data_IF_311876013436
#
_entry.id   IF_311876013436
#
_cell.length_a   1.000
_cell.length_b   1.000
_cell.length_c   1.000
_cell.angle_alpha   90.00
_cell.angle_beta   90.00
_cell.angle_gamma   90.00
#
_symmetry.space_group_name_H-M   'P 1'
#
loop_
_entity.id
_entity.type
_entity.pdbx_description
1 polymer ?
#
# COMPACT_ATOMS: atom_id res chain seq x y z
N UNK A 1 8.72 7.13 -9.34
CA UNK A 1 9.74 6.29 -9.32
C UNK A 1 9.16 4.63 -9.31
N UNK A 2 9.62 4.05 -10.18
CA UNK A 2 9.33 2.53 -10.87
C UNK A 2 10.20 1.96 -10.14
N UNK A 3 11.34 2.54 -9.61
CA UNK A 3 12.54 1.64 -8.83
C UNK A 3 12.68 1.44 -7.32
N UNK A 4 11.62 2.47 -7.36
CA UNK A 4 11.56 3.06 -5.23
C UNK A 4 11.35 1.54 -4.35
N UNK A 5 11.04 0.37 -4.81
CA UNK A 5 10.66 -0.69 -4.53
C UNK A 5 12.21 -1.86 -4.27
N UNK A 6 13.19 -1.73 -5.07
CA UNK A 6 14.43 -2.07 -5.39
C UNK A 6 15.27 -1.79 -3.76
N UNK A 7 14.55 -1.03 -2.88
CA UNK A 7 14.96 -0.94 -1.40
C UNK A 7 14.98 -1.77 -0.47
N UNK A 8 14.14 -2.58 -1.10
CA UNK A 8 13.21 -3.33 0.17
C UNK A 8 13.99 -5.13 -0.36
N UNK A 9 13.87 -5.80 0.43
CA UNK A 9 14.07 -7.40 0.44
C UNK A 9 14.19 -7.66 -0.94
N UNK A 10 14.64 -8.23 -1.85
CA UNK A 10 14.46 -9.00 -3.06
C UNK A 10 12.97 -10.42 -2.97
N UNK A 11 13.09 -10.92 -1.78
CA UNK A 11 12.01 -11.74 -1.29
C UNK A 11 10.92 -11.83 -1.36
N UNK A 12 10.94 -10.36 -1.63
CA UNK A 12 8.92 -9.21 -1.13
C UNK A 12 9.24 -8.36 -2.48
N UNK A 13 10.17 -8.35 -3.73
CA UNK A 13 9.99 -7.66 -4.64
C UNK A 13 8.50 -8.29 -5.24
N UNK A 14 8.22 -9.57 -5.54
CA UNK A 14 7.03 -10.10 -6.36
C UNK A 14 5.53 -10.15 -6.19
N UNK A 15 6.00 -9.63 -4.73
CA UNK A 15 4.77 -9.14 -3.89
C UNK A 15 4.33 -7.84 -3.92
N UNK A 16 5.23 -6.92 -3.93
CA UNK A 16 5.11 -5.12 -4.61
C UNK A 16 4.69 -4.89 -6.03
N UNK A 17 5.54 -5.95 -6.62
CA UNK A 17 5.21 -5.52 -8.10
C UNK A 17 3.89 -6.29 -8.89
N UNK A 18 2.82 -7.31 -7.74
CA UNK A 18 2.08 -7.84 -8.37
C UNK A 18 0.67 -7.27 -8.27
N UNK A 19 -0.32 -6.93 -9.69
CA UNK A 19 -1.52 -6.03 -8.94
C UNK A 19 -2.30 -7.63 -9.11
N UNK A 20 -1.97 -9.08 -8.69
CA UNK A 20 -2.82 -10.06 -8.54
C UNK A 20 -3.68 -9.81 -7.52
N UNK A 21 -3.52 -9.93 -6.43
CA UNK A 21 -4.13 -9.13 -4.86
C UNK A 21 -5.52 -8.28 -5.55
N UNK A 22 -4.76 -7.37 -5.92
CA UNK A 22 -5.85 -6.02 -6.71
C UNK A 22 -6.97 -6.27 -7.60
N UNK A 23 -6.23 -7.00 -8.94
CA UNK A 23 -7.47 -7.58 -9.65
C UNK A 23 -8.34 -8.49 -9.35
N UNK A 24 -7.47 -9.42 -8.46
CA UNK A 24 -8.42 -10.62 -7.45
C UNK A 24 -10.17 -9.35 -7.05
N UNK A 25 -9.70 -8.69 -6.53
CA UNK A 25 -10.64 -7.62 -5.51
C UNK A 25 -11.53 -7.20 -6.63
N UNK A 26 -10.92 -6.53 -7.92
CA UNK A 26 -11.88 -5.91 -8.87
C UNK A 26 -12.80 -7.21 -9.52
N UNK A 27 -12.12 -8.21 -10.03
CA UNK A 27 -13.23 -9.53 -9.91
C UNK A 27 -14.03 -9.57 -9.07
N UNK A 28 -13.82 -9.96 -7.68
CA UNK A 28 -15.16 -10.12 -6.38
C UNK A 28 -15.85 -8.73 -6.88
N UNK A 29 -15.74 -7.53 -6.45
CA UNK A 29 -16.36 -6.22 -6.50
C UNK A 29 -16.89 -6.44 -8.02
N UNK A 30 -16.85 -6.87 -9.03
CA UNK A 30 -17.86 -6.66 -10.58
C UNK A 30 -18.48 -8.12 -10.18
N UNK A 31 -18.46 -9.11 -9.74
CA UNK A 31 -18.86 -10.09 -9.61
C UNK A 31 -20.26 -9.93 -9.07
N UNK A 32 -20.50 -9.55 -7.96
CA UNK A 32 -21.40 -9.09 -6.84
C UNK A 32 -22.15 -7.90 -6.94
N UNK A 33 -21.44 -6.86 -7.97
CA UNK A 33 -22.26 -5.78 -8.46
C UNK A 33 -23.25 -6.61 -9.93
N UNK A 34 -22.54 -7.42 -10.45
CA UNK A 34 -22.95 -7.86 -11.38
C UNK A 34 -23.97 -8.60 -10.85
N UNK A 35 -24.73 -9.37 -9.99
CA UNK A 35 -25.76 -9.89 -9.27
C UNK A 35 -26.88 -8.59 -9.15
N UNK A 36 -27.11 -7.49 -9.07
CA UNK A 36 -27.53 -6.52 -8.52
C UNK A 36 -27.93 -5.80 -9.66
N UNK A 37 -27.17 -5.56 -10.79
CA UNK A 37 -27.38 -4.99 -11.62
C UNK A 37 -27.84 -3.58 -11.73
N UNK A 38 -28.64 -3.01 -10.75
CA UNK A 38 -28.76 -1.72 -10.89
C UNK A 38 -29.48 -0.77 -9.19
N UNK A 39 -28.50 -0.30 -9.01
CA UNK A 39 -28.50 -0.34 -7.30
C UNK A 39 -29.81 1.60 -7.15
N UNK A 40 -30.54 0.94 -6.22
CA UNK A 40 -31.41 2.01 -6.05
C UNK A 40 -31.14 3.64 -5.23
N UNK A 41 -29.58 3.99 -4.85
CA UNK A 41 -29.64 5.08 -4.52
C UNK A 41 -27.86 4.53 -4.37
N UNK A 42 -26.55 5.39 -4.33
CA UNK A 42 -25.36 5.38 -3.56
C UNK A 42 -24.99 4.61 -2.43
N UNK A 43 -25.78 4.94 -1.69
CA UNK A 43 -25.72 4.35 -0.09
C UNK A 43 -25.93 2.72 -0.16
N UNK A 44 -26.75 2.06 -1.19
CA UNK A 44 -26.67 1.02 -1.93
C UNK A 44 -25.29 0.17 -1.79
N UNK A 45 -25.18 1.03 -3.39
CA UNK A 45 -23.51 0.26 -3.80
C UNK A 45 -22.10 0.41 -2.61
N UNK A 46 -22.58 1.65 -1.90
CA UNK A 46 -21.39 1.78 -0.92
C UNK A 46 -21.23 0.87 0.41
N UNK A 47 -22.76 0.30 1.12
CA UNK A 47 -22.94 -0.76 1.48
C UNK A 47 -22.60 -2.19 1.06
N UNK A 48 -23.36 -2.39 -0.20
CA UNK A 48 -22.32 -3.99 -1.31
C UNK A 48 -20.45 -3.91 -1.08
N UNK A 49 -20.49 -2.89 -1.52
CA UNK A 49 -18.71 -2.62 -1.95
C UNK A 49 -17.92 -2.51 -0.38
N UNK A 50 -18.78 -1.73 0.68
CA UNK A 50 -18.07 -2.01 2.19
C UNK A 50 -18.21 -2.96 2.71
N UNK A 51 -19.10 -4.13 2.44
CA UNK A 51 -18.99 -5.52 2.83
C UNK A 51 -18.28 -6.58 1.85
N UNK A 52 -18.03 -6.37 0.62
CA UNK A 52 -16.61 -7.06 0.13
C UNK A 52 -15.50 -6.69 0.51
N UNK A 53 -15.29 -5.48 1.00
CA UNK A 53 -14.27 -5.00 1.52
C UNK A 53 -13.62 -5.71 2.69
N UNK A 54 -15.02 -5.53 3.64
CA UNK A 54 -14.81 -5.79 5.38
C UNK A 54 -14.13 -7.13 4.85
N UNK A 55 -15.22 -8.44 4.08
CA UNK A 55 -14.48 -10.19 4.08
C UNK A 55 -13.18 -10.10 3.14
N UNK A 56 -12.98 -9.45 2.45
CA UNK A 56 -11.81 -9.88 2.01
C UNK A 56 -10.40 -9.23 3.30
N UNK A 57 -10.92 -8.17 3.90
CA UNK A 57 -9.88 -7.55 4.59
C UNK A 57 -9.82 -8.96 6.17
N UNK A 58 -10.69 -9.16 6.55
CA UNK A 58 -11.16 -10.50 7.66
C UNK A 58 -9.98 -11.95 6.78
N UNK A 59 -10.71 -11.97 5.79
CA UNK A 59 -9.62 -13.22 5.18
C UNK A 59 -9.06 -12.85 4.88
N UNK A 60 -8.30 -11.76 4.49
CA UNK A 60 -6.31 -11.44 4.47
C UNK A 60 -5.54 -11.71 5.90
N UNK A 61 -6.60 -11.13 7.35
CA UNK A 61 -6.36 -11.20 8.32
C UNK A 61 -5.99 -12.81 9.34
N UNK A 62 -6.80 -13.22 8.74
CA UNK A 62 -7.01 -14.79 8.95
C UNK A 62 -6.35 -16.18 8.42
N UNK A 63 -5.71 -15.51 6.88
CA UNK A 63 -4.63 -16.43 6.70
C UNK A 63 -3.53 -16.29 6.57
N UNK A 64 -2.80 -17.71 6.60
CA UNK A 64 -0.91 -17.63 6.84
C UNK A 64 -0.57 -16.62 6.32
N UNK A 65 0.71 -15.84 7.26
CA UNK A 65 1.60 -14.44 6.63
C UNK A 65 1.84 -14.84 5.02
N UNK A 66 1.43 -13.71 4.35
CA UNK A 66 1.57 -13.85 2.88
C UNK A 66 2.71 -12.93 2.75
N UNK A 67 3.76 -12.54 3.99
CA UNK A 67 4.64 -12.53 4.42
C UNK A 67 5.64 -12.70 5.42
N UNK A 68 6.91 -13.70 4.76
CA UNK A 68 7.74 -14.24 6.39
C UNK A 68 8.21 -13.34 7.25
N UNK A 69 8.00 -13.65 8.31
CA UNK A 69 8.27 -12.50 9.56
C UNK A 69 9.69 -11.83 9.56
N UNK A 70 11.07 -12.46 8.75
CA UNK A 70 12.29 -12.01 8.66
C UNK A 70 11.98 -11.18 7.23
N UNK A 71 11.18 -11.63 6.51
CA UNK A 71 10.91 -10.54 5.19
C UNK A 71 10.30 -9.32 5.71
N UNK A 72 9.42 -9.42 6.84
CA UNK A 72 9.04 -7.76 7.16
C UNK A 72 9.53 -7.40 8.16
N UNK A 73 10.79 -7.62 8.82
CA UNK A 73 11.44 -6.93 9.51
C UNK A 73 12.71 -6.70 9.01
N UNK A 74 13.02 -7.58 8.12
CA UNK A 74 14.32 -6.35 7.08
C UNK A 74 13.03 -5.56 6.01
N UNK A 75 12.21 -5.64 5.39
CA UNK A 75 11.44 -4.23 5.20
C UNK A 75 11.06 -3.59 5.66
N UNK A 76 11.04 -3.55 7.43
CA UNK A 76 10.79 -2.54 8.32
C UNK A 76 12.28 -1.93 8.63
N UNK A 77 13.41 -2.54 8.70
CA UNK A 77 14.61 -1.85 8.84
C UNK A 77 14.95 -0.63 7.50
N UNK A 78 14.37 -1.05 6.72
CA UNK A 78 14.45 -0.41 5.20
C UNK A 78 13.59 1.47 5.30
N UNK A 79 12.35 1.06 5.82
CA UNK A 79 11.32 2.14 6.27
C UNK A 79 11.81 2.86 7.43
N UNK A 80 12.61 2.68 8.56
CA UNK A 80 13.08 3.00 9.47
C UNK A 80 14.67 3.92 8.82
N UNK A 81 15.26 3.51 8.07
CA UNK A 81 16.41 4.07 7.50
C UNK A 81 16.16 5.29 6.59
N UNK A 82 14.86 5.21 5.63
CA UNK A 82 14.37 6.03 5.28
C UNK A 82 13.89 7.23 5.91
N UNK A 83 13.27 7.04 7.11
CA UNK A 83 12.66 8.52 8.06
C UNK A 83 13.81 9.04 8.74
N UNK A 84 14.93 8.17 8.98
CA UNK A 84 15.43 8.69 9.23
C UNK A 84 16.94 10.00 7.92
N UNK A 85 16.66 9.75 7.32
CA UNK A 85 17.36 10.22 5.77
C UNK A 85 16.11 11.63 5.94
N UNK A 86 14.65 11.21 6.09
CA UNK A 86 13.87 12.26 5.89
C UNK A 86 14.06 13.71 6.88
N UNK A 87 14.83 13.10 7.64
CA UNK A 87 14.56 14.02 8.90
C UNK A 87 16.08 14.78 8.30
N UNK A 88 16.90 14.56 7.84
CA UNK A 88 17.91 15.32 7.60
C UNK A 88 18.28 16.53 6.00
N UNK A 89 17.20 16.00 5.69
CA UNK A 89 16.86 17.47 4.76
C UNK A 89 15.57 18.59 5.15
N UNK A 90 16.21 19.08 6.65
CA UNK A 90 15.22 20.43 7.12
C UNK A 90 16.34 21.23 6.34
N UNK A 91 16.37 22.10 5.81
CA UNK A 91 16.66 23.37 4.96
C UNK A 91 17.02 24.05 6.46
N UNK A 92 18.11 23.70 7.11
CA UNK A 92 18.91 25.02 8.08
C UNK A 92 19.04 26.25 7.56
N UNK A 93 18.91 27.26 8.52
CA UNK A 93 18.62 28.79 7.96
C UNK A 93 20.03 29.28 7.63
N UNK A 94 21.36 28.50 7.70
CA UNK A 94 22.51 28.44 7.60
C UNK A 94 22.37 28.38 5.63
N UNK A 95 21.95 27.44 5.40
CA UNK A 95 21.86 26.91 4.14
C UNK A 95 21.21 27.94 2.97
N UNK A 96 20.33 28.88 3.69
CA UNK A 96 19.11 29.89 2.93
C UNK A 96 19.99 31.34 3.04
N UNK A 97 21.26 31.11 4.51
CA UNK A 97 21.89 32.30 4.46
C UNK A 97 23.27 32.85 3.85
N UNK A 98 23.26 31.64 3.11
CA UNK A 98 24.50 30.69 2.04
C UNK A 98 24.36 31.28 0.59
N UNK A 99 23.12 31.53 0.47
CA UNK A 99 22.10 31.58 -0.93
C UNK A 99 21.77 32.56 -1.24
N UNK A 100 21.78 33.28 -0.04
CA UNK A 100 21.36 35.14 -0.03
C UNK A 100 22.33 36.00 -0.15
N UNK A 101 23.71 35.42 -0.15
CA UNK A 101 25.01 35.74 0.06
C UNK A 101 25.78 35.54 -1.54
N UNK A 102 25.22 35.28 -2.66
CA UNK A 102 26.26 34.72 -3.62
C UNK A 102 25.31 35.24 -4.92
#
# INVERSE_FOLDING_TARGET
DILAFTAFPKEIWRQIWSNNPNERLNREIRRRTDVVGIFPNRESVIRLVGAVLAEQHDEWAEQRRYLGLEALKNARAVLIAREGQAGNEEVTTELIAGAINA
#
